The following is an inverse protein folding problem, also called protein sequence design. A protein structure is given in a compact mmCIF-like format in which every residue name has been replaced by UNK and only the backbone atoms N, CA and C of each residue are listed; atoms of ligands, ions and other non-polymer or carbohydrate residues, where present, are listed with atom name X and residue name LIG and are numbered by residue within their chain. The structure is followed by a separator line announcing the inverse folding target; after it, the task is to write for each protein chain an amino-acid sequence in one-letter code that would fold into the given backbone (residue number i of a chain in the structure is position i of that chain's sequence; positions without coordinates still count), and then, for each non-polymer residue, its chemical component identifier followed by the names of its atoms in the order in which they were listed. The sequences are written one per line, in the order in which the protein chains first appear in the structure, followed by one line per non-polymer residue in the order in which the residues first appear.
data_IF_107321079502
#
_entry.id   IF_107321079502
#
_cell.length_a   1.000
_cell.length_b   1.000
_cell.length_c   1.000
_cell.angle_alpha   90.00
_cell.angle_beta   90.00
_cell.angle_gamma   90.00
#
_symmetry.space_group_name_H-M   'P 1'
#
loop_
_entity.id
_entity.type
_entity.pdbx_description
1 polymer ?
#
# COMPACT_ATOMS: atom_id res chain seq x y z
N UNK A 1 -10.95 9.86 -7.80
CA UNK A 1 -9.43 8.43 -7.66
C UNK A 1 -9.22 7.06 -6.91
N UNK A 2 -9.99 6.14 -7.84
CA UNK A 2 -9.76 4.86 -7.28
C UNK A 2 -8.80 3.82 -6.35
N UNK A 3 -7.99 4.78 -5.40
CA UNK A 3 -7.14 4.15 -4.57
C UNK A 3 -7.54 3.26 -4.03
N UNK A 4 -8.72 2.91 -3.26
CA UNK A 4 -9.95 2.01 -2.49
C UNK A 4 -9.65 0.63 -3.59
N UNK A 5 -10.29 0.91 -5.15
CA UNK A 5 -10.15 0.08 -5.68
C UNK A 5 -8.78 -0.89 -6.19
N UNK A 6 -7.94 -0.33 -6.34
CA UNK A 6 -6.39 -0.54 -6.68
C UNK A 6 -6.15 -1.12 -5.23
N UNK A 7 -5.75 -0.81 -4.03
CA UNK A 7 -6.02 -1.19 -2.75
C UNK A 7 -6.66 -3.09 -2.85
N UNK A 8 -8.26 -3.03 -2.82
CA UNK A 8 -8.66 -3.73 -2.96
C UNK A 8 -8.06 -4.93 -4.16
N UNK A 9 -7.54 -4.71 -5.18
CA UNK A 9 -6.67 -5.28 -6.24
C UNK A 9 -6.05 -6.16 -5.82
N UNK A 10 -4.77 -5.40 -4.94
CA UNK A 10 -3.85 -5.22 -4.38
C UNK A 10 -4.08 -6.87 -3.12
N UNK A 11 -5.56 -7.11 -2.89
CA UNK A 11 -5.94 -7.73 -1.92
C UNK A 11 -5.96 -7.00 -0.70
N UNK A 12 -5.54 -5.80 -0.57
CA UNK A 12 -5.63 -4.74 1.05
C UNK A 12 -6.85 -4.30 1.11
N UNK A 13 -6.52 -3.72 2.16
CA UNK A 13 -7.37 -2.83 3.11
C UNK A 13 -6.57 -1.70 3.35
N UNK A 14 -8.21 -0.28 3.22
CA UNK A 14 -7.06 0.99 3.80
C UNK A 14 -7.71 1.28 4.93
N UNK A 15 -6.50 1.25 5.80
CA UNK A 15 -6.74 2.13 7.20
C UNK A 15 -6.06 2.87 7.08
N UNK A 16 -6.41 3.76 8.98
CA UNK A 16 -5.60 4.61 9.25
C UNK A 16 -4.64 4.36 10.48
N UNK A 17 -3.55 4.90 9.86
CA UNK A 17 -2.55 4.65 10.69
C UNK A 17 -1.76 6.08 11.37
N UNK A 18 -1.22 5.94 12.60
CA UNK A 18 -0.41 6.94 13.37
C UNK A 18 1.10 7.20 12.98
N UNK A 19 1.30 8.22 12.22
CA UNK A 19 2.48 8.45 11.69
C UNK A 19 3.38 10.07 12.97
N UNK A 20 4.56 9.65 13.04
CA UNK A 20 4.74 10.81 13.69
C UNK A 20 4.59 12.44 13.40
N UNK A 21 3.78 12.95 12.49
CA UNK A 21 3.36 13.82 11.81
C UNK A 21 1.83 13.95 11.68
N UNK A 22 0.90 12.58 12.48
CA UNK A 22 -0.34 12.80 12.41
C UNK A 22 -1.21 11.29 11.54
N UNK A 23 -1.97 11.15 11.46
CA UNK A 23 -2.53 10.10 10.87
C UNK A 23 -2.65 10.41 9.25
N UNK A 24 -2.65 9.27 9.10
CA UNK A 24 -2.35 9.14 7.40
C UNK A 24 -3.00 7.54 6.93
N UNK A 25 -3.53 7.76 5.75
CA UNK A 25 -4.20 6.29 5.25
C UNK A 25 -2.97 5.69 4.04
N UNK A 26 -3.31 4.52 4.71
CA UNK A 26 -2.37 2.96 3.67
C UNK A 26 -3.18 1.53 3.44
N UNK A 27 -2.43 1.76 2.30
CA UNK A 27 -3.27 0.46 1.61
C UNK A 27 -2.42 -0.37 2.51
N UNK A 28 -3.11 -1.91 3.57
CA UNK A 28 -2.23 -2.11 4.21
C UNK A 28 -2.69 -3.90 3.55
N UNK A 29 -1.44 -4.75 2.91
CA UNK A 29 -1.58 -6.17 2.35
C UNK A 29 -1.19 -6.85 3.09
N UNK A 30 -1.88 -7.78 4.10
CA UNK A 30 -1.45 -8.91 4.63
C UNK A 30 -0.65 -9.77 3.47
N UNK A 31 0.27 -10.45 4.35
CA UNK A 31 1.16 -11.56 3.86
C UNK A 31 1.12 -12.30 2.88
N UNK A 32 -0.38 -12.87 3.30
CA UNK A 32 -0.86 -13.63 2.24
C UNK A 32 -0.76 -13.20 0.72
N UNK A 33 -0.71 -12.13 0.54
CA UNK A 33 -1.09 -11.68 -0.84
C UNK A 33 -0.11 -10.74 -1.70
N UNK A 34 1.32 -11.25 -1.06
CA UNK A 34 2.78 -10.88 -1.04
C UNK A 34 3.75 -11.93 -1.00
N UNK A 35 4.59 -12.27 -1.64
CA UNK A 35 5.44 -13.46 -1.87
C UNK A 35 6.85 -13.73 -1.02
N UNK A 36 6.85 -11.67 -0.90
CA UNK A 36 8.24 -11.47 -0.11
C UNK A 36 8.20 -9.77 0.09
N UNK A 37 9.01 -9.54 1.11
CA UNK A 37 8.75 -8.28 2.16
C UNK A 37 9.58 -7.67 0.60
N UNK A 38 10.46 -8.08 -0.17
CA UNK A 38 11.00 -7.40 -1.46
C UNK A 38 10.04 -6.59 -2.35
N UNK A 39 8.92 -7.02 -2.50
CA UNK A 39 7.24 -7.10 -3.32
C UNK A 39 6.83 -5.81 -2.38
N UNK A 40 6.98 -5.53 -1.27
CA UNK A 40 6.40 -4.37 -0.84
C UNK A 40 7.14 -2.93 -0.75
N UNK A 41 8.69 -3.41 -0.54
CA UNK A 41 9.60 -2.06 -1.09
C UNK A 41 9.53 -1.60 -2.67
N UNK A 42 9.25 -2.35 -2.70
CA UNK A 42 9.33 -1.70 -4.83
C UNK A 42 7.98 -1.69 -4.89
N UNK A 43 6.86 -1.40 -4.32
CA UNK A 43 6.11 -0.47 -4.19
C UNK A 43 5.87 0.60 -3.21
N UNK A 44 7.30 1.42 -2.94
CA UNK A 44 7.05 2.08 -1.96
C UNK A 44 6.51 1.92 -0.45
N UNK A 45 6.58 0.98 -0.11
CA UNK A 45 5.52 0.46 0.84
C UNK A 45 5.99 -0.49 1.80
N UNK A 46 6.27 -0.43 3.51
CA UNK A 46 6.57 -0.41 4.73
C UNK A 46 6.38 -1.69 5.00
N UNK A 47 7.10 -2.64 5.81
CA UNK A 47 6.80 -3.82 6.27
C UNK A 47 6.43 -3.69 7.66
N UNK A 48 5.12 -3.85 8.07
CA UNK A 48 4.43 -3.08 9.54
C UNK A 48 4.96 -4.60 10.14
N UNK A 49 5.05 -4.34 11.76
CA UNK A 49 5.63 -5.35 12.60
C UNK A 49 4.90 -6.93 12.46
N UNK A 50 3.67 -6.68 12.01
CA UNK A 50 2.80 -7.81 11.52
C UNK A 50 3.10 -8.73 10.41
N UNK A 51 4.15 -8.05 9.97
CA UNK A 51 4.36 -8.70 8.49
C UNK A 51 3.42 -8.47 7.59
N UNK A 52 2.52 -7.23 7.56
CA UNK A 52 1.69 -7.09 6.49
C UNK A 52 2.60 -5.51 5.74
N UNK A 53 2.27 -5.12 4.62
CA UNK A 53 2.67 -4.20 3.73
C UNK A 53 2.46 -2.93 4.30
N UNK A 54 2.32 -1.39 3.81
CA UNK A 54 1.52 -0.73 4.15
C UNK A 54 2.13 0.40 3.66
N UNK A 55 1.15 0.40 2.44
CA UNK A 55 1.99 1.59 0.99
C UNK A 55 1.00 3.09 1.25
N UNK A 56 1.41 3.66 0.85
CA UNK A 56 0.87 5.13 1.80
C UNK A 56 0.00 5.39 0.34
N UNK A 57 -1.45 5.75 0.51
CA UNK A 57 -2.03 6.18 -0.07
C UNK A 57 -2.06 7.18 -1.78
N UNK A 58 -1.47 8.11 -1.11
CA UNK A 58 -0.42 9.06 -2.06
C UNK A 58 0.45 8.58 -3.08
N UNK A 59 0.96 7.46 -2.73
CA UNK A 59 1.77 6.50 -3.48
C UNK A 59 1.09 5.88 -4.90
N UNK A 60 0.44 5.12 -4.20
CA UNK A 60 -1.39 4.58 -4.98
C UNK A 60 -1.20 5.22 -6.27
N UNK A 61 -1.49 6.37 -5.92
CA UNK A 61 -2.11 7.63 -7.02
C UNK A 61 -1.37 7.58 -7.53
N UNK A 62 0.28 8.18 -7.23
CA UNK A 62 0.77 7.92 -8.54
C UNK A 62 1.63 6.82 -9.27
N UNK A 63 1.79 5.64 -8.45
CA UNK A 63 1.85 4.28 -9.65
C UNK A 63 0.82 4.20 -10.31
N UNK A 64 -0.30 4.84 -10.45
CA UNK A 64 -1.26 5.05 -11.35
C UNK A 64 -0.67 5.81 -12.55
N UNK A 65 -0.26 7.05 -12.26
CA UNK A 65 0.39 8.02 -12.67
C UNK A 65 1.43 7.59 -14.14
N UNK A 66 2.64 7.42 -12.99
CA UNK A 66 4.15 7.03 -13.34
C UNK A 66 4.35 5.53 -14.44
N UNK A 67 3.25 4.47 -14.35
CA UNK A 67 3.19 3.13 -14.92
C UNK A 67 2.08 2.54 -15.65
N UNK A 68 2.19 2.56 -16.79
CA UNK A 68 2.06 1.31 -18.04
C UNK A 68 0.88 0.12 -17.07
N UNK A 69 -0.45 0.73 -17.27
CA UNK A 69 -1.70 -0.32 -17.31
C UNK A 69 -3.12 0.93 -18.62
N UNK A 70 -2.22 1.10 -19.74
CA UNK A 70 -2.85 1.19 -20.73
C UNK A 70 -2.90 -0.11 -21.52
#
# INVERSE_FOLDING_TARGET
MDYEKICELLGGEIVEVDEKKGKIKVCKIPRKYYKNDRNCAEMDGKVAKDGSCEIRVDYLGRLLKDNKYS
#
